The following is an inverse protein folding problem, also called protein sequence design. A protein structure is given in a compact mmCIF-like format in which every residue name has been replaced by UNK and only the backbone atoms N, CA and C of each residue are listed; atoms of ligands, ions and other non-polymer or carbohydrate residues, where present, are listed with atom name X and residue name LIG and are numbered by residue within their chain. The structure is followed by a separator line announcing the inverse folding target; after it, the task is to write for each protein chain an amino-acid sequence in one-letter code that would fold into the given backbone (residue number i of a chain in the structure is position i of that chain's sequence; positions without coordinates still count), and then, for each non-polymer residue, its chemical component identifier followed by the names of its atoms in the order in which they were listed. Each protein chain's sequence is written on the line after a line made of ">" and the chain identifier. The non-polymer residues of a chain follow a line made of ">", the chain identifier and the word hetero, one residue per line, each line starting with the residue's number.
data_IF_635298569984
#
_entry.id   IF_635298569984
#
_cell.length_a   1.000
_cell.length_b   1.000
_cell.length_c   1.000
_cell.angle_alpha   90.00
_cell.angle_beta   90.00
_cell.angle_gamma   90.00
#
_symmetry.space_group_name_H-M   'P 1'
#
loop_
_entity.id
_entity.type
_entity.pdbx_description
1 polymer ?
#
# COMPACT_ATOMS: atom_id res chain seq x y z
N UNK A 1 48.45 -12.74 -3.10
CA UNK A 1 47.93 -12.76 -1.24
C UNK A 1 47.77 -11.20 -1.38
N UNK A 2 46.50 -10.64 -1.28
CA UNK A 2 46.43 -9.38 -0.95
C UNK A 2 44.56 -9.63 -0.04
N UNK A 3 44.90 -9.14 0.91
CA UNK A 3 43.97 -8.99 1.72
C UNK A 3 42.79 -7.53 1.60
N UNK A 4 41.51 -8.53 1.51
CA UNK A 4 40.42 -7.51 1.89
C UNK A 4 40.39 -6.64 2.52
N UNK A 5 40.32 -5.56 3.42
CA UNK A 5 40.26 -4.60 4.64
C UNK A 5 38.48 -4.85 4.37
N UNK A 6 37.95 -5.13 5.30
CA UNK A 6 36.49 -4.93 6.52
C UNK A 6 36.57 -3.26 6.62
N UNK A 7 35.60 -2.47 5.97
CA UNK A 7 35.52 -1.18 5.96
C UNK A 7 34.77 -1.38 7.33
N UNK A 8 35.09 -0.75 8.16
CA UNK A 8 34.52 -0.21 9.62
C UNK A 8 33.43 0.79 9.89
N UNK A 9 32.22 0.89 10.15
CA UNK A 9 31.24 1.22 10.47
C UNK A 9 31.31 2.56 11.39
N UNK A 10 32.37 2.83 11.81
CA UNK A 10 32.69 4.40 12.60
C UNK A 10 33.18 5.33 11.99
N UNK A 11 33.19 5.23 10.57
CA UNK A 11 33.72 6.58 9.46
C UNK A 11 32.57 7.18 9.44
N UNK A 12 31.05 6.46 9.57
CA UNK A 12 30.21 7.57 9.00
C UNK A 12 29.06 8.89 10.11
N UNK A 13 30.36 8.77 10.96
CA UNK A 13 30.09 9.90 11.69
C UNK A 13 31.19 11.68 11.19
N UNK A 14 31.92 11.01 9.99
CA UNK A 14 32.67 12.24 9.51
C UNK A 14 32.47 12.97 8.45
N UNK A 15 30.79 13.04 7.64
CA UNK A 15 30.40 13.65 6.77
C UNK A 15 29.26 14.56 7.46
N UNK A 16 29.93 15.29 8.47
CA UNK A 16 29.20 16.51 8.78
C UNK A 16 29.00 17.91 8.21
N UNK A 17 29.59 18.36 6.96
CA UNK A 17 30.14 19.04 6.71
C UNK A 17 29.37 19.89 5.42
N UNK A 18 28.61 19.19 4.79
CA UNK A 18 28.03 19.21 3.67
C UNK A 18 26.53 19.95 3.62
N UNK A 19 26.34 21.05 2.85
CA UNK A 19 25.35 22.02 3.16
C UNK A 19 24.13 21.42 2.70
N UNK A 20 23.95 20.29 2.08
CA UNK A 20 22.57 19.70 1.86
C UNK A 20 22.12 19.08 2.48
N UNK A 21 22.75 18.36 3.99
CA UNK A 21 22.62 17.32 5.02
C UNK A 21 22.08 18.58 6.08
N UNK A 22 21.58 19.67 5.93
CA UNK A 22 20.97 20.99 7.11
C UNK A 22 19.41 20.74 6.58
N UNK A 23 18.91 20.13 5.91
CA UNK A 23 18.05 19.15 6.05
C UNK A 23 17.09 18.47 6.39
N UNK A 24 18.25 17.53 7.09
CA UNK A 24 17.56 16.30 7.58
C UNK A 24 17.65 16.42 9.32
N UNK A 25 16.92 16.75 9.63
CA UNK A 25 16.87 16.96 11.57
C UNK A 25 16.71 15.16 11.80
N UNK A 26 17.92 14.75 11.88
CA UNK A 26 18.20 13.71 12.82
C UNK A 26 17.43 13.49 13.86
N UNK A 27 16.06 13.35 14.16
CA UNK A 27 15.24 12.87 16.12
C UNK A 27 16.19 11.72 15.90
N UNK A 28 16.79 12.09 17.54
CA UNK A 28 17.90 11.16 17.96
C UNK A 28 17.26 9.71 18.11
N UNK A 29 17.28 8.52 17.76
CA UNK A 29 17.57 6.82 17.55
C UNK A 29 18.11 6.84 18.98
N UNK A 30 16.69 6.83 20.23
CA UNK A 30 17.17 6.84 21.83
C UNK A 30 16.53 5.12 21.61
N UNK A 31 17.39 4.14 21.91
CA UNK A 31 17.11 2.66 22.23
C UNK A 31 16.70 2.92 23.49
N UNK A 32 15.21 2.58 24.17
CA UNK A 32 14.95 1.94 25.13
C UNK A 32 15.36 0.63 24.74
N UNK A 33 16.22 0.20 26.23
CA UNK A 33 16.73 -0.64 26.48
C UNK A 33 15.76 -1.70 27.49
N UNK A 34 14.57 -2.23 26.92
CA UNK A 34 13.69 -2.74 27.95
C UNK A 34 14.48 -4.18 28.73
N UNK A 35 14.03 -4.66 29.75
CA UNK A 35 15.06 -6.28 30.11
C UNK A 35 14.07 -7.17 29.08
N UNK A 36 14.80 -8.26 29.40
CA UNK A 36 14.25 -9.35 28.73
C UNK A 36 13.11 -10.37 29.37
N UNK A 37 11.90 -9.83 28.13
CA UNK A 37 10.83 -10.78 28.31
C UNK A 37 10.81 -11.32 26.79
N UNK A 38 10.26 -12.50 27.25
CA UNK A 38 10.00 -13.63 25.98
C UNK A 38 9.27 -13.28 24.87
N UNK A 39 11.03 -12.67 23.98
CA UNK A 39 9.98 -12.65 22.22
C UNK A 39 8.74 -13.83 21.96
N UNK A 40 7.94 -13.11 21.29
CA UNK A 40 7.10 -13.78 20.83
C UNK A 40 7.81 -14.36 19.33
N UNK A 41 7.47 -15.12 18.66
CA UNK A 41 7.94 -15.82 17.51
C UNK A 41 7.83 -14.69 16.42
N UNK A 42 8.53 -13.92 15.36
CA UNK A 42 8.48 -12.70 15.19
C UNK A 42 8.18 -13.02 13.38
N UNK A 43 7.35 -12.85 13.10
CA UNK A 43 6.87 -12.44 11.76
C UNK A 43 8.01 -12.21 10.97
N UNK A 44 8.52 -12.48 9.95
CA UNK A 44 9.27 -12.45 8.77
C UNK A 44 8.78 -10.56 8.45
N UNK A 45 9.83 -9.76 8.52
CA UNK A 45 9.78 -8.72 7.90
C UNK A 45 9.19 -8.67 6.88
N UNK A 46 8.39 -7.17 7.03
CA UNK A 46 7.82 -7.23 5.72
C UNK A 46 8.59 -6.48 4.48
N UNK A 47 8.17 -7.29 3.31
CA UNK A 47 9.27 -6.90 1.72
C UNK A 47 8.89 -5.88 1.30
N UNK A 48 9.70 -4.65 1.12
CA UNK A 48 9.76 -3.88 0.19
C UNK A 48 10.30 -3.63 -0.97
N UNK A 49 9.87 -3.32 -1.55
CA UNK A 49 10.48 -3.05 -3.05
C UNK A 49 10.86 -1.11 -3.24
N UNK A 50 12.13 -0.35 -3.53
CA UNK A 50 12.22 0.74 -3.60
C UNK A 50 12.85 0.96 -4.79
N UNK A 51 11.88 1.70 -6.14
CA UNK A 51 12.49 2.06 -7.59
C UNK A 51 12.60 3.60 -7.50
N UNK A 52 13.74 4.34 -7.31
CA UNK A 52 14.27 5.23 -7.61
C UNK A 52 15.68 5.39 -7.94
N UNK A 53 16.12 6.25 -9.03
CA UNK A 53 17.40 6.33 -9.62
C UNK A 53 18.04 7.29 -9.01
N UNK A 54 17.66 8.02 -8.17
CA UNK A 54 18.59 8.81 -7.37
C UNK A 54 18.94 8.05 -6.41
N UNK A 55 20.22 8.01 -5.81
CA UNK A 55 20.90 7.06 -5.35
C UNK A 55 21.00 7.61 -4.26
N UNK A 56 20.94 8.71 -3.81
CA UNK A 56 20.73 9.58 -2.56
C UNK A 56 19.33 9.43 -1.49
N UNK A 57 18.23 9.86 -2.49
CA UNK A 57 16.89 9.09 -2.25
C UNK A 57 16.63 8.05 -2.09
N UNK A 58 17.08 7.06 -2.96
CA UNK A 58 16.95 5.73 -2.39
C UNK A 58 17.64 4.96 -1.25
N UNK A 59 18.60 5.34 -1.09
CA UNK A 59 19.91 4.76 -0.26
C UNK A 59 19.03 5.66 1.27
N UNK A 60 18.74 6.86 1.33
CA UNK A 60 17.74 7.10 2.37
C UNK A 60 16.81 7.12 2.86
N UNK A 61 15.66 6.61 1.94
CA UNK A 61 14.57 5.65 1.84
C UNK A 61 14.55 4.43 2.51
N UNK A 62 16.08 3.88 2.23
CA UNK A 62 15.67 2.15 2.54
C UNK A 62 16.22 2.44 3.55
N UNK A 63 17.27 3.00 3.99
CA UNK A 63 18.08 3.33 5.32
C UNK A 63 16.85 3.72 6.38
N UNK A 64 15.53 4.75 6.78
CA UNK A 64 15.07 5.06 7.12
C UNK A 64 14.18 3.42 7.28
N UNK A 65 13.69 2.80 6.31
CA UNK A 65 12.57 1.94 6.07
C UNK A 65 12.96 0.91 7.24
N UNK A 66 14.35 0.41 6.86
CA UNK A 66 15.13 -0.87 7.76
C UNK A 66 15.49 -0.25 9.09
N UNK A 67 16.32 0.63 9.17
CA UNK A 67 15.68 1.39 11.24
C UNK A 67 14.16 0.76 11.77
N UNK A 68 13.20 1.04 10.76
CA UNK A 68 11.55 0.70 11.78
C UNK A 68 11.42 -0.69 11.09
N UNK A 69 12.14 -1.51 10.79
CA UNK A 69 12.42 -3.16 11.14
C UNK A 69 11.41 -3.64 9.56
N UNK A 70 11.84 -2.88 8.45
CA UNK A 70 11.37 -2.99 6.89
C UNK A 70 12.32 -4.05 6.14
N UNK A 71 11.49 -4.99 5.53
CA UNK A 71 13.22 -5.70 4.63
C UNK A 71 12.89 -4.72 3.60
N UNK A 72 13.82 -4.23 2.76
CA UNK A 72 14.19 -3.20 1.69
C UNK A 72 14.83 -3.72 0.57
N UNK A 73 14.62 -3.96 -0.71
CA UNK A 73 14.91 -4.44 -1.88
C UNK A 73 15.05 -3.04 -2.80
N UNK A 74 16.56 -3.04 -3.47
CA UNK A 74 16.86 -1.36 -4.13
C UNK A 74 16.84 -1.55 -5.70
N UNK A 75 16.45 -0.87 -6.31
CA UNK A 75 16.59 -0.68 -7.88
C UNK A 75 16.98 0.53 -8.01
N UNK A 76 17.79 0.89 -9.14
CA UNK A 76 17.91 2.29 -9.40
C UNK A 76 17.78 2.70 -11.05
N UNK A 77 16.60 1.95 -11.70
CA UNK A 77 15.97 2.25 -12.68
C UNK A 77 14.50 1.26 -13.14
N UNK A 78 13.86 1.76 -13.80
CA UNK A 78 12.59 1.05 -13.90
C UNK A 78 12.97 -0.40 -14.46
N UNK A 79 13.94 -0.17 -15.47
CA UNK A 79 14.09 -1.82 -15.86
C UNK A 79 14.72 -2.95 -14.79
N UNK A 80 15.39 -2.62 -13.75
CA UNK A 80 16.15 -3.24 -12.47
C UNK A 80 14.52 -3.44 -11.82
N UNK A 81 13.92 -2.92 -11.81
CA UNK A 81 12.52 -2.67 -11.21
C UNK A 81 12.04 -3.44 -11.63
N UNK A 82 11.62 -3.83 -12.76
CA UNK A 82 11.21 -4.61 -13.52
C UNK A 82 11.73 -5.88 -13.51
N UNK A 83 12.97 -6.22 -13.41
CA UNK A 83 13.52 -7.32 -13.03
C UNK A 83 13.22 -8.18 -11.51
N UNK A 84 13.17 -7.27 -10.72
CA UNK A 84 12.73 -7.86 -9.45
C UNK A 84 11.36 -8.04 -9.26
N UNK A 85 10.53 -7.55 -10.40
CA UNK A 85 9.01 -7.49 -9.72
C UNK A 85 8.64 -8.60 -10.08
N UNK A 86 9.42 -9.26 -11.53
CA UNK A 86 9.22 -10.24 -12.24
C UNK A 86 9.67 -11.67 -12.03
N UNK A 87 10.79 -11.77 -10.74
CA UNK A 87 11.54 -12.90 -9.72
C UNK A 87 9.80 -13.21 -9.37
N UNK A 88 10.77 -14.42 -8.69
CA UNK A 88 9.34 -15.36 -7.90
C UNK A 88 9.72 -14.64 -6.52
N UNK A 89 10.70 -13.65 -5.95
CA UNK A 89 10.06 -13.72 -4.50
C UNK A 89 9.24 -12.71 -4.12
N UNK A 90 8.91 -12.90 -2.80
CA UNK A 90 7.58 -12.19 -2.67
C UNK A 90 7.85 -10.53 -1.75
N UNK A 91 6.90 -10.05 -2.34
CA UNK A 91 7.03 -8.51 -1.53
C UNK A 91 6.17 -7.73 -1.32
N UNK A 92 5.35 -7.08 -0.25
CA UNK A 92 4.19 -6.65 0.25
C UNK A 92 4.09 -5.23 -0.29
N UNK A 93 4.92 -4.25 -0.27
CA UNK A 93 4.97 -3.27 -0.76
C UNK A 93 5.67 -2.69 -1.89
N UNK A 94 5.64 -1.85 -2.77
CA UNK A 94 6.08 -1.20 -3.86
C UNK A 94 5.92 0.45 -3.57
N UNK A 95 7.92 0.64 -3.23
CA UNK A 95 7.31 2.51 -3.52
C UNK A 95 8.34 2.61 -5.17
N UNK A 96 7.94 3.30 -5.64
CA UNK A 96 8.49 3.92 -6.72
C UNK A 96 8.73 5.38 -7.26
N UNK A 97 9.78 5.70 -7.98
CA UNK A 97 9.21 7.40 -8.53
C UNK A 97 8.76 6.65 -9.84
N UNK A 98 8.45 8.26 -10.31
CA UNK A 98 7.11 8.43 -11.29
C UNK A 98 8.00 8.42 -12.91
N UNK A 99 9.23 8.96 -12.86
CA UNK A 99 10.51 9.36 -13.48
C UNK A 99 11.60 8.74 -13.71
N UNK A 100 11.47 7.43 -13.83
CA UNK A 100 12.58 6.59 -13.84
C UNK A 100 13.09 6.40 -15.24
N UNK A 101 14.32 5.95 -15.18
CA UNK A 101 14.81 5.76 -17.09
C UNK A 101 14.57 4.75 -17.33
N UNK A 102 14.21 3.84 -18.67
CA UNK A 102 14.14 2.96 -19.59
C UNK A 102 12.63 2.40 -19.43
N UNK A 103 12.33 2.77 -17.85
CA UNK A 103 10.25 2.49 -17.40
C UNK A 103 10.25 3.59 -16.73
N UNK A 104 8.84 3.76 -16.83
CA UNK A 104 8.39 4.86 -16.22
C UNK A 104 7.44 3.75 -14.83
N UNK A 105 7.61 5.21 -14.09
CA UNK A 105 6.80 4.32 -12.72
C UNK A 105 5.20 4.37 -13.32
N UNK A 106 4.76 4.64 -14.04
CA UNK A 106 2.75 4.38 -14.41
C UNK A 106 3.22 3.04 -15.09
N UNK A 107 4.48 2.69 -15.61
CA UNK A 107 4.43 1.39 -16.10
C UNK A 107 5.10 -0.05 -14.89
N UNK A 108 5.26 0.88 -14.15
CA UNK A 108 5.33 -0.33 -12.71
C UNK A 108 4.40 -0.13 -12.05
N UNK A 109 3.67 0.56 -12.07
CA UNK A 109 1.95 -0.20 -11.37
C UNK A 109 1.25 -0.21 -12.19
N UNK A 110 1.37 -0.76 -13.26
CA UNK A 110 1.10 -1.81 -14.43
C UNK A 110 1.52 -2.93 -14.15
N UNK A 111 2.16 -3.01 -14.05
CA UNK A 111 3.33 -4.42 -14.00
C UNK A 111 3.03 -4.79 -12.96
N UNK A 112 2.78 -4.92 -11.84
CA UNK A 112 2.31 -5.20 -10.25
C UNK A 112 1.00 -5.22 -10.20
N UNK A 113 -0.10 -4.69 -10.49
CA UNK A 113 -1.63 -4.30 -10.66
C UNK A 113 -1.79 -5.94 -11.61
N UNK A 114 -0.72 -6.22 -12.71
CA UNK A 114 -1.17 -7.55 -13.70
C UNK A 114 -0.60 -8.50 -12.10
N UNK A 115 -0.15 -8.53 -11.62
CA UNK A 115 0.73 -9.63 -11.33
C UNK A 115 -0.45 -9.80 -9.23
N UNK A 116 -0.65 -8.99 -9.14
CA UNK A 116 -1.75 -8.68 -7.77
C UNK A 116 -2.35 -7.47 -7.02
N UNK A 117 -2.46 -7.54 -6.09
CA UNK A 117 -3.00 -6.55 -5.35
C UNK A 117 -2.08 -6.39 -4.16
N UNK A 118 -0.77 -6.07 -4.11
CA UNK A 118 0.28 -5.83 -3.87
C UNK A 118 0.36 -4.06 -3.57
N UNK A 119 0.19 -3.21 -3.12
CA UNK A 119 0.26 -2.04 -2.58
C UNK A 119 1.22 -1.38 -2.92
N UNK A 120 1.05 0.04 -3.93
CA UNK A 120 2.10 0.50 -4.43
C UNK A 120 2.10 2.02 -4.12
N UNK A 121 3.16 2.68 -3.85
CA UNK A 121 3.30 3.98 -3.52
C UNK A 121 3.80 4.61 -4.46
N UNK A 122 3.60 5.85 -5.00
CA UNK A 122 4.34 6.76 -6.01
C UNK A 122 4.76 7.88 -5.28
N UNK A 123 6.03 7.62 -5.56
CA UNK A 123 6.42 9.29 -4.88
C UNK A 123 6.69 9.79 -6.71
N UNK A 124 6.83 11.62 -6.52
CA UNK A 124 6.89 12.60 -7.95
C UNK A 124 6.85 13.61 -7.51
N UNK A 125 7.60 14.45 -8.03
CA UNK A 125 7.87 15.78 -8.17
C UNK A 125 6.96 16.85 -8.60
N UNK A 126 5.72 15.66 -9.60
CA UNK A 126 4.37 16.43 -9.89
C UNK A 126 3.53 16.42 -8.94
N UNK A 127 3.32 18.01 -8.91
CA UNK A 127 2.41 18.19 -7.66
C UNK A 127 0.79 18.78 -8.35
N UNK A 128 0.10 18.43 -9.96
CA UNK A 128 -1.06 18.94 -10.01
C UNK A 128 -1.70 17.67 -9.48
N UNK A 129 -2.93 18.03 -9.24
CA UNK A 129 -4.05 17.51 -8.92
C UNK A 129 -4.64 16.67 -10.20
N UNK A 130 -4.26 16.40 -11.47
CA UNK A 130 -4.55 15.91 -12.42
C UNK A 130 -3.38 14.63 -12.84
N UNK A 131 -1.91 15.04 -12.41
CA UNK A 131 -1.29 13.97 -12.63
C UNK A 131 -1.78 13.26 -11.45
N UNK A 132 -2.01 13.76 -10.09
CA UNK A 132 -2.71 12.59 -9.03
C UNK A 132 -3.58 11.53 -9.51
N UNK A 133 -4.41 12.11 -10.28
CA UNK A 133 -5.78 11.95 -10.52
C UNK A 133 -5.34 10.51 -11.19
N UNK A 134 -4.46 10.59 -12.33
CA UNK A 134 -4.23 10.14 -13.62
C UNK A 134 -3.34 9.03 -12.63
N UNK A 135 -2.97 8.75 -11.59
CA UNK A 135 -2.00 8.02 -11.00
C UNK A 135 -2.53 7.12 -10.33
N UNK A 136 -3.28 7.39 -9.65
CA UNK A 136 -4.70 6.84 -8.71
C UNK A 136 -5.50 6.31 -9.63
N UNK A 137 -5.91 6.53 -10.72
CA UNK A 137 -6.62 5.59 -11.96
C UNK A 137 -5.89 4.53 -12.58
N UNK A 138 -4.78 4.67 -12.44
CA UNK A 138 -3.41 3.80 -13.14
C UNK A 138 -3.48 2.42 -11.80
N UNK A 139 -4.13 3.12 -10.51
CA UNK A 139 -4.28 1.77 -9.65
C UNK A 139 -3.38 2.12 -8.45
N UNK A 140 -2.46 2.86 -8.64
CA UNK A 140 -1.38 3.28 -7.45
C UNK A 140 -2.73 3.49 -6.29
N UNK A 141 -1.78 3.39 -4.77
CA UNK A 141 -2.77 3.12 -3.55
C UNK A 141 -2.51 4.36 -3.50
N UNK A 142 -0.97 5.47 -3.44
CA UNK A 142 -1.07 5.97 -2.70
C UNK A 142 -0.18 6.66 -3.29
N UNK A 143 0.39 8.14 -3.35
CA UNK A 143 1.61 9.11 -4.10
C UNK A 143 1.94 10.23 -2.58
N UNK A 144 3.07 10.13 -2.68
CA UNK A 144 3.54 11.23 -2.23
C UNK A 144 4.84 12.24 -3.32
N UNK A 145 4.59 13.69 -2.89
CA UNK A 145 4.98 14.70 -3.54
C UNK A 145 6.46 14.89 -2.89
N UNK A 146 7.53 14.98 -3.68
CA UNK A 146 8.78 15.50 -3.80
C UNK A 146 9.02 16.98 -3.80
N UNK A 147 9.91 17.89 -2.50
CA UNK A 147 10.31 16.93 -1.57
C UNK A 147 9.17 16.23 -0.56
N UNK A 148 9.63 15.57 -0.01
CA UNK A 148 9.09 14.72 1.53
C UNK A 148 9.19 14.79 2.83
N UNK A 149 8.51 14.13 3.43
CA UNK A 149 9.17 13.55 4.93
C UNK A 149 9.55 12.68 5.08
N UNK A 150 10.32 11.69 5.65
CA UNK A 150 10.58 10.44 5.74
C UNK A 150 9.82 10.07 6.86
N UNK A 151 8.87 10.54 7.90
CA UNK A 151 7.78 10.14 8.67
C UNK A 151 6.80 10.13 8.00
N UNK A 152 6.72 11.18 7.26
CA UNK A 152 5.49 11.16 6.37
C UNK A 152 5.13 9.30 5.84
N UNK A 153 6.53 9.47 4.69
CA UNK A 153 6.16 8.12 4.02
C UNK A 153 6.12 7.02 5.04
N UNK A 154 7.13 6.63 6.10
CA UNK A 154 6.88 5.87 7.08
C UNK A 154 5.32 5.36 7.61
N UNK A 155 4.59 6.45 7.67
CA UNK A 155 3.24 6.13 8.54
C UNK A 155 2.29 6.26 7.19
N UNK A 156 2.64 6.44 5.58
CA UNK A 156 2.18 6.03 4.06
C UNK A 156 2.32 3.82 4.32
N UNK A 157 3.49 4.02 4.13
CA UNK A 157 3.89 2.50 4.49
C UNK A 157 3.51 1.70 5.65
N UNK A 158 3.45 2.01 6.57
CA UNK A 158 2.43 1.50 8.05
C UNK A 158 1.28 0.99 7.16
N UNK A 159 0.59 2.40 6.90
CA UNK A 159 -0.89 2.14 6.47
C UNK A 159 -1.20 1.06 5.46
N UNK A 160 -0.50 1.23 4.55
CA UNK A 160 -0.48 -0.13 3.87
C UNK A 160 -0.24 -1.00 3.96
N UNK A 161 0.79 -1.57 4.60
CA UNK A 161 1.51 -2.82 5.47
C UNK A 161 0.31 -3.50 5.99
N UNK A 162 -0.48 -2.87 7.06
CA UNK A 162 -1.24 -3.35 8.04
C UNK A 162 -2.22 -4.00 7.80
N UNK A 163 -3.39 -4.31 6.67
CA UNK A 163 -3.68 -4.82 6.24
C UNK A 163 -3.13 -6.72 5.29
N UNK A 164 -1.46 -6.19 5.00
CA UNK A 164 -1.01 -7.24 4.48
C UNK A 164 -0.65 -8.16 5.81
N UNK A 165 -0.56 -8.12 6.75
CA UNK A 165 -0.74 -8.74 7.93
C UNK A 165 -1.67 -9.82 8.54
N UNK A 166 -3.06 -8.93 8.35
CA UNK A 166 -4.45 -9.71 8.54
C UNK A 166 -4.41 -10.95 7.31
N UNK A 167 -4.31 -10.40 6.24
CA UNK A 167 -4.12 -11.59 5.20
C UNK A 167 -2.98 -12.91 5.11
N UNK A 168 -2.00 -12.80 5.45
CA UNK A 168 -0.97 -14.15 6.46
C UNK A 168 -1.83 -14.37 7.42
N UNK A 169 -1.97 -14.23 8.54
CA UNK A 169 -2.42 -14.61 9.86
C UNK A 169 -3.71 -15.84 9.38
N UNK A 170 -5.06 -15.05 8.40
CA UNK A 170 -6.18 -15.82 7.54
C UNK A 170 -5.44 -16.91 6.84
N UNK A 171 -4.48 -16.93 6.01
CA UNK A 171 -3.56 -18.36 5.45
C UNK A 171 -2.51 -18.83 6.23
N UNK A 172 -2.59 -18.88 7.32
CA UNK A 172 -1.26 -19.50 8.14
C UNK A 172 -2.21 -20.40 9.01
N UNK A 173 -3.26 -21.01 8.62
CA UNK A 173 -4.07 -21.70 9.49
C UNK A 173 -3.31 -22.92 10.52
N UNK A 174 -2.76 -22.37 11.67
CA UNK A 174 -2.28 -23.54 12.32
C UNK A 174 -3.53 -24.11 13.09
N UNK A 175 -3.44 -25.38 13.01
CA UNK A 175 -4.58 -26.53 14.00
C UNK A 175 -4.87 -26.13 14.84
N UNK A 176 -5.83 -25.72 15.73
CA UNK A 176 -5.71 -25.72 17.19
C UNK A 176 -6.45 -26.46 17.43
N UNK A 177 -6.85 -27.70 17.63
CA UNK A 177 -7.79 -28.51 18.27
C UNK A 177 -9.22 -28.47 18.53
N UNK A 178 -10.03 -29.64 17.79
CA UNK A 178 -10.67 -30.50 18.04
C UNK A 178 -11.82 -29.69 18.54
N UNK A 179 -12.84 -29.08 17.50
CA UNK A 179 -14.82 -28.86 17.30
C UNK A 179 -14.68 -29.55 16.01
N UNK A 180 -15.77 -29.85 16.37
CA UNK A 180 -16.54 -30.54 14.93
C UNK A 180 -16.97 -29.28 14.03
N UNK A 181 -16.90 -29.05 13.06
CA UNK A 181 -16.84 -27.96 11.97
C UNK A 181 -18.63 -27.83 11.74
N UNK A 182 -19.62 -26.46 12.64
CA UNK A 182 -20.30 -26.12 12.40
C UNK A 182 -19.97 -25.87 10.80
N UNK A 183 -20.78 -25.57 9.93
CA UNK A 183 -20.82 -25.31 8.41
C UNK A 183 -20.25 -23.78 9.01
N UNK A 184 -19.32 -23.43 8.93
CA UNK A 184 -18.53 -21.84 8.75
C UNK A 184 -20.05 -20.70 8.37
N UNK A 185 -20.31 -20.38 8.85
CA UNK A 185 -21.41 -18.87 8.96
C UNK A 185 -20.70 -18.08 8.03
N UNK A 186 -20.83 -17.71 6.59
CA UNK A 186 -19.65 -17.15 5.70
C UNK A 186 -19.96 -15.58 6.17
N UNK A 187 -18.57 -15.20 6.15
CA UNK A 187 -18.26 -13.97 6.20
C UNK A 187 -18.34 -13.29 4.64
N UNK A 188 -18.97 -13.81 4.12
CA UNK A 188 -19.55 -13.65 2.38
C UNK A 188 -21.24 -12.14 2.77
N UNK A 189 -20.46 -11.16 2.67
CA UNK A 189 -21.77 -10.55 2.41
C UNK A 189 -21.98 -10.43 0.97
N UNK A 190 -23.85 -10.16 0.89
CA UNK A 190 -24.38 -9.96 -0.53
C UNK A 190 -24.79 -9.06 -1.06
N UNK A 191 -24.47 -7.99 -1.80
CA UNK A 191 -25.36 -7.03 -2.31
C UNK A 191 -26.20 -7.18 -3.87
N UNK A 192 -27.33 -7.36 -4.36
CA UNK A 192 -27.62 -7.84 -5.11
C UNK A 192 -26.88 -8.86 -5.92
N UNK A 193 -26.31 -8.95 -7.14
CA UNK A 193 -25.16 -10.06 -7.67
C UNK A 193 -23.79 -9.67 -7.15
N UNK A 194 -23.35 -8.58 -6.12
CA UNK A 194 -22.31 -9.38 -5.84
C UNK A 194 -22.31 -10.06 -4.28
N UNK A 195 -21.34 -10.93 -4.53
CA UNK A 195 -20.55 -11.52 -3.75
C UNK A 195 -19.42 -11.13 -2.61
N UNK A 196 -19.27 -10.58 -1.36
CA UNK A 196 -18.08 -9.70 -1.15
C UNK A 196 -17.73 -10.75 0.00
N UNK A 197 -16.23 -11.24 -0.23
CA UNK A 197 -16.01 -12.41 0.82
C UNK A 197 -14.87 -11.47 1.41
N UNK A 198 -15.08 -11.02 2.85
CA UNK A 198 -14.20 -10.11 3.70
C UNK A 198 -13.01 -10.66 4.00
N UNK A 199 -12.49 -12.05 4.21
CA UNK A 199 -11.63 -12.43 4.79
C UNK A 199 -10.52 -12.89 3.63
N UNK A 200 -10.91 -13.32 2.67
CA UNK A 200 -10.53 -13.07 1.33
C UNK A 200 -10.07 -12.35 0.76
N UNK A 201 -11.05 -11.04 0.95
CA UNK A 201 -11.17 -9.84 0.45
C UNK A 201 -11.55 -9.78 -0.98
N UNK A 202 -12.23 -10.58 -1.60
CA UNK A 202 -12.57 -10.81 -3.12
C UNK A 202 -13.62 -10.25 -3.25
N UNK A 203 -14.14 -9.80 -4.62
CA UNK A 203 -15.40 -9.68 -4.67
C UNK A 203 -15.61 -10.34 -6.24
N UNK A 204 -16.99 -11.07 -6.32
CA UNK A 204 -17.35 -11.97 -7.37
C UNK A 204 -18.66 -11.18 -7.79
N UNK A 205 -19.11 -10.86 -9.22
CA UNK A 205 -19.91 -10.29 -9.57
C UNK A 205 -20.91 -11.45 -10.43
N UNK A 206 -21.89 -12.07 -10.36
CA UNK A 206 -22.40 -13.86 -10.74
C UNK A 206 -21.41 -14.24 -11.04
N UNK A 207 -20.57 -14.86 -9.81
CA UNK A 207 -19.37 -15.71 -9.27
C UNK A 207 -18.29 -15.30 -10.12
N UNK A 208 -18.51 -14.30 -11.35
CA UNK A 208 -16.95 -14.04 -12.01
C UNK A 208 -16.30 -12.94 -10.86
N UNK A 209 -14.95 -13.47 -10.72
CA UNK A 209 -14.40 -12.72 -9.90
C UNK A 209 -13.61 -11.35 -10.27
N UNK A 210 -14.00 -10.56 -9.54
CA UNK A 210 -13.44 -8.76 -10.14
C UNK A 210 -12.45 -8.21 -9.39
N UNK A 211 -11.21 -7.99 -9.98
CA UNK A 211 -10.51 -7.61 -9.28
C UNK A 211 -10.14 -5.94 -8.47
N UNK A 212 -10.22 -5.74 -7.11
CA UNK A 212 -10.11 -4.55 -6.83
C UNK A 212 -8.63 -4.55 -6.25
N UNK A 213 -8.57 -3.34 -6.14
CA UNK A 213 -6.86 -2.58 -4.89
C UNK A 213 -7.55 -2.77 -3.57
N UNK A 214 -6.80 -2.80 -2.52
CA UNK A 214 -7.29 -3.08 -1.18
C UNK A 214 -8.47 -1.70 -0.74
N UNK A 215 -7.56 -0.59 -1.46
CA UNK A 215 -8.35 0.68 -1.04
C UNK A 215 -9.89 0.55 -1.91
N UNK A 216 -10.31 -0.03 -2.94
CA UNK A 216 -11.47 -0.24 -4.08
C UNK A 216 -12.28 -0.94 -2.87
N UNK A 217 -11.81 -2.19 -2.58
CA UNK A 217 -11.86 -3.20 -2.07
C UNK A 217 -12.63 -2.50 -0.15
N UNK A 218 -11.76 -1.98 0.59
CA UNK A 218 -12.52 -0.94 1.65
C UNK A 218 -13.56 -0.20 1.86
N UNK A 219 -13.41 0.65 0.50
CA UNK A 219 -14.77 1.65 0.30
C UNK A 219 -16.34 0.63 0.12
N UNK A 220 -15.79 -0.55 -1.15
CA UNK A 220 -16.83 -0.80 -1.31
C UNK A 220 -17.26 -2.50 -0.28
N UNK A 221 -16.58 -2.40 0.75
CA UNK A 221 -17.02 -3.20 2.13
C UNK A 221 -17.62 -2.24 2.89
N UNK A 222 -17.13 -1.22 3.23
CA UNK A 222 -17.84 -0.03 4.24
C UNK A 222 -19.23 0.18 3.37
N UNK A 223 -19.35 0.70 2.16
CA UNK A 223 -20.69 0.02 1.56
C UNK A 223 -21.24 -0.85 1.94
N UNK A 224 -21.33 -1.73 1.57
CA UNK A 224 -21.92 -2.91 1.49
C UNK A 224 -22.33 -3.35 2.99
N UNK A 225 -21.28 -3.08 4.01
CA UNK A 225 -21.83 -3.12 5.53
C UNK A 225 -23.08 -2.37 5.69
N UNK A 226 -22.94 -1.06 5.22
CA UNK A 226 -24.25 -0.51 5.41
C UNK A 226 -24.89 0.38 4.12
N UNK A 227 -26.03 -0.53 3.29
CA UNK A 227 -26.49 0.19 2.07
C UNK A 227 -26.77 0.99 1.95
N UNK A 228 -27.82 1.47 2.93
CA UNK A 228 -28.50 2.42 2.98
C UNK A 228 -27.65 3.81 3.43
N UNK A 229 -26.85 3.66 4.27
CA UNK A 229 -25.66 4.95 4.62
C UNK A 229 -25.37 5.56 3.38
N UNK A 230 -25.24 7.15 3.56
CA UNK A 230 -24.72 8.29 2.62
C UNK A 230 -23.60 8.30 3.33
N UNK A 231 -22.19 7.84 3.03
CA UNK A 231 -20.93 8.30 3.15
C UNK A 231 -20.41 9.33 3.02
N UNK A 232 -20.05 10.08 3.94
CA UNK A 232 -19.29 11.78 3.23
C UNK A 232 -17.98 10.58 2.50
N UNK A 233 -17.26 11.65 2.00
CA UNK A 233 -16.00 11.58 1.06
C UNK A 233 -14.50 11.28 2.30
N UNK A 234 -15.08 12.25 3.14
CA UNK A 234 -13.94 12.04 4.43
C UNK A 234 -14.30 10.74 5.03
N UNK A 235 -15.75 10.34 5.52
CA UNK A 235 -15.63 9.13 6.38
C UNK A 235 -14.77 7.77 5.48
N UNK A 236 -14.99 7.68 4.07
CA UNK A 236 -14.77 6.39 3.04
C UNK A 236 -13.16 6.77 2.91
N UNK A 237 -12.64 7.83 3.24
CA UNK A 237 -11.64 7.75 3.23
C UNK A 237 -10.94 7.62 4.74
N UNK A 238 -11.51 8.10 5.74
CA UNK A 238 -10.72 7.24 6.99
C UNK A 238 -11.28 5.72 7.17
N UNK A 239 -12.01 5.09 6.97
CA UNK A 239 -12.36 3.76 6.29
C UNK A 239 -11.56 3.20 5.63
N UNK A 240 -10.71 3.96 3.99
CA UNK A 240 -9.82 3.27 3.86
C UNK A 240 -8.74 3.32 3.46
N UNK A 241 -8.19 4.41 4.08
CA UNK A 241 -6.99 4.56 4.61
C UNK A 241 -6.75 4.79 6.50
N UNK A 242 -7.60 4.29 7.16
CA UNK A 242 -7.30 4.51 8.98
C UNK A 242 -6.72 5.32 8.80
N UNK A 243 -7.14 6.85 8.38
CA UNK A 243 -6.75 7.97 8.86
C UNK A 243 -7.20 9.25 8.76
N UNK A 244 -7.40 9.49 10.12
CA UNK A 244 -7.80 11.07 10.17
C UNK A 244 -7.02 12.66 9.35
N UNK A 245 -6.89 12.33 8.16
CA UNK A 245 -6.58 13.45 7.13
C UNK A 245 -7.41 13.91 6.31
N UNK A 246 -7.31 15.13 6.29
CA UNK A 246 -8.07 16.42 5.73
C UNK A 246 -7.47 16.68 4.36
N UNK A 247 -6.38 16.04 3.77
CA UNK A 247 -5.85 16.36 2.77
C UNK A 247 -6.42 16.16 1.32
N UNK A 248 -7.04 14.69 1.30
CA UNK A 248 -7.38 14.35 -0.12
C UNK A 248 -8.47 13.39 -0.32
N UNK A 249 -9.66 14.16 0.17
CA UNK A 249 -11.06 13.50 0.10
C UNK A 249 -11.07 13.76 -1.41
N UNK A 250 -11.02 14.02 -2.44
CA UNK A 250 -10.19 14.33 -3.57
C UNK A 250 -9.94 12.65 -4.58
N UNK A 251 -8.96 12.06 -4.08
CA UNK A 251 -9.20 10.60 -4.12
C UNK A 251 -9.87 9.69 -3.92
N UNK A 252 -10.89 9.61 -3.42
CA UNK A 252 -12.03 8.75 -3.08
C UNK A 252 -12.95 8.90 -4.17
N UNK A 253 -13.22 10.07 -5.09
CA UNK A 253 -13.83 10.13 -6.06
C UNK A 253 -13.24 9.13 -7.27
N UNK A 254 -11.52 9.34 -7.69
CA UNK A 254 -11.52 8.46 -8.41
C UNK A 254 -11.64 6.84 -8.17
N UNK A 255 -11.47 6.40 -6.70
CA UNK A 255 -11.31 5.03 -6.36
C UNK A 255 -12.93 4.52 -6.44
N UNK A 256 -14.05 5.54 -6.27
CA UNK A 256 -15.36 5.18 -6.62
C UNK A 256 -15.34 5.24 -7.96
N UNK A 257 -14.91 6.13 -9.25
CA UNK A 257 -14.84 6.21 -10.58
C UNK A 257 -14.36 4.85 -11.07
N UNK A 258 -13.22 4.09 -10.12
CA UNK A 258 -12.55 2.87 -10.70
C UNK A 258 -13.50 1.73 -10.02
N UNK A 259 -13.83 1.64 -9.24
CA UNK A 259 -14.80 0.93 -8.79
C UNK A 259 -16.07 0.65 -9.73
N UNK A 260 -16.68 1.68 -10.00
CA UNK A 260 -18.13 1.50 -11.16
C UNK A 260 -17.20 1.35 -12.12
N UNK A 261 -16.25 1.56 -12.84
CA UNK A 261 -15.98 1.08 -13.73
C UNK A 261 -15.24 -0.37 -14.18
N UNK A 262 -14.89 -1.42 -12.97
CA UNK A 262 -14.85 -2.72 -13.06
C UNK A 262 -16.44 -3.41 -12.61
N UNK A 263 -16.83 -2.60 -12.10
CA UNK A 263 -18.41 -3.12 -11.74
C UNK A 263 -19.29 -3.14 -13.00
N UNK A 264 -19.00 -1.85 -14.13
CA UNK A 264 -19.60 -2.25 -15.38
C UNK A 264 -19.09 -2.83 -15.98
N UNK A 265 -17.48 -3.29 -16.14
CA UNK A 265 -17.35 -4.14 -16.87
C UNK A 265 -17.80 -5.81 -16.76
N UNK A 266 -17.92 -5.67 -15.51
CA UNK A 266 -18.40 -7.03 -14.68
C UNK A 266 -19.49 -7.37 -15.10
N UNK A 267 -20.06 -6.57 -16.17
CA UNK A 267 -22.08 -6.99 -16.05
C UNK A 267 -22.72 -6.46 -14.81
N UNK A 268 -22.59 -5.92 -14.00
CA UNK A 268 -23.28 -5.67 -12.28
C UNK A 268 -24.27 -4.97 -12.76
N UNK A 269 -25.77 -5.41 -11.68
CA UNK A 269 -26.77 -5.19 -11.43
C UNK A 269 -26.53 -4.31 -10.27
N UNK A 270 -25.50 -4.59 -8.88
CA UNK A 270 -25.09 -3.50 -8.55
C UNK A 270 -24.58 -1.67 -8.94
N UNK A 271 -25.07 -1.07 -8.23
CA UNK A 271 -24.25 0.26 -8.56
C UNK A 271 -24.00 1.69 -7.48
N UNK A 272 -22.97 1.90 -7.10
CA UNK A 272 -22.34 2.82 -6.08
C UNK A 272 -23.21 4.08 -6.97
N UNK A 273 -24.12 5.18 -6.31
CA UNK A 273 -24.99 6.25 -6.15
C UNK A 273 -24.12 7.43 -5.76
N UNK A 274 -23.88 8.94 -6.47
CA UNK A 274 -23.48 9.98 -6.07
C UNK A 274 -24.66 10.40 -5.11
N UNK A 275 -24.63 11.24 -3.74
CA UNK A 275 -25.45 11.87 -3.22
C UNK A 275 -24.80 13.07 -3.14
N UNK A 276 -25.26 13.54 -4.40
CA UNK A 276 -24.43 15.36 -4.71
C UNK A 276 -24.79 16.59 -3.25
N UNK A 277 -23.51 16.52 -3.17
CA UNK A 277 -23.07 17.41 -2.17
C UNK A 277 -22.64 16.99 -0.73
N UNK A 278 -22.98 15.51 -0.60
CA UNK A 278 -22.71 14.27 0.65
C UNK A 278 -21.66 13.77 0.25
N UNK A 279 -22.09 12.96 -0.71
CA UNK A 279 -20.89 11.89 -0.81
C UNK A 279 -21.22 10.25 -1.79
N UNK A 280 -21.35 9.02 -1.12
CA UNK A 280 -21.29 7.76 -1.91
C UNK A 280 -22.39 6.93 -1.42
N UNK A 281 -23.62 6.44 -1.89
CA UNK A 281 -24.00 4.99 -1.41
C UNK A 281 -24.27 4.35 -2.26
N UNK A 282 -24.79 3.03 -2.02
CA UNK A 282 -25.61 1.90 -2.94
C UNK A 282 -26.83 2.49 -3.14
N UNK A 283 -27.13 2.03 -4.43
CA UNK A 283 -28.25 2.31 -5.33
C UNK A 283 -29.45 0.93 -4.40
N UNK A 284 -30.21 1.83 -4.38
CA UNK A 284 -31.57 0.57 -3.82
C UNK A 284 -31.83 -0.45 -5.24
#
# INVERSE_FOLDING_TARGET
>A
MEKAEKGNVRDLCALRKDPVFSFLRLSKCGFPRSPCGTIPPMSEPASIVIIEDDADINEVVAVHLRCNGFACTQAFSGSEGRLLLSGSEPFDLVITDLMLPGMTGEDVVRLVRARGDVPVIVMSARTTAADKVALLKLGADDYLTKPFDLDELLARVQVQLRHADVRRASASGAPSDERLPEPAAATAMRYKDWTLDVDARTLSVREEPVRLTRLEFNILEALVRRPRKVFTKRELFEIAWNEESAVEEKAINVHVSNIRSKLRAAHSAGEIETVWGIGFKLAE
#
